data_IF_585834944000
#
_entry.id   IF_585834944000
#
_cell.length_a   1.000
_cell.length_b   1.000
_cell.length_c   1.000
_cell.angle_alpha   90.00
_cell.angle_beta   90.00
_cell.angle_gamma   90.00
#
_symmetry.space_group_name_H-M   'P 1'
#
loop_
_entity.id
_entity.type
_entity.pdbx_description
1 polymer ?
#
# COMPACT_ATOMS: atom_id res chain seq x y z
N UNK A 1 20.35 -11.34 -6.81
CA UNK A 1 21.42 -11.42 -7.62
C UNK A 1 22.21 -10.72 -8.38
N UNK A 2 23.26 -11.31 -8.95
CA UNK A 2 24.20 -10.28 -9.53
C UNK A 2 23.66 -10.11 -10.90
N UNK A 3 22.85 -10.61 -11.27
CA UNK A 3 22.21 -9.66 -12.39
C UNK A 3 20.91 -8.96 -12.07
N UNK A 4 20.39 -9.26 -11.07
CA UNK A 4 19.64 -8.05 -10.69
C UNK A 4 20.27 -6.62 -10.74
N UNK A 5 21.43 -6.76 -10.16
CA UNK A 5 22.36 -5.51 -9.41
C UNK A 5 22.58 -4.94 -11.10
N UNK A 6 23.15 -6.00 -11.91
CA UNK A 6 23.30 -5.49 -13.23
C UNK A 6 22.12 -4.84 -13.82
N UNK A 7 21.17 -4.73 -13.57
CA UNK A 7 19.92 -4.79 -14.48
C UNK A 7 19.65 -3.28 -13.28
N UNK A 8 19.99 -2.72 -12.35
CA UNK A 8 19.81 -1.31 -12.10
C UNK A 8 20.20 -0.47 -12.51
N UNK A 9 21.06 -0.82 -13.24
CA UNK A 9 21.83 0.59 -14.81
C UNK A 9 20.37 1.54 -14.91
N UNK A 10 19.19 0.80 -15.66
CA UNK A 10 18.76 1.93 -16.38
C UNK A 10 17.51 2.51 -14.73
N UNK A 11 17.02 1.48 -14.10
CA UNK A 11 16.68 2.52 -12.80
C UNK A 11 17.36 3.83 -11.94
N UNK A 12 19.03 3.63 -11.94
CA UNK A 12 20.02 4.55 -12.00
C UNK A 12 20.23 5.86 -12.64
N UNK A 13 19.76 5.76 -14.42
CA UNK A 13 19.25 6.83 -15.02
C UNK A 13 18.45 7.34 -14.88
N UNK A 14 17.21 6.63 -14.12
CA UNK A 14 16.11 7.63 -14.24
C UNK A 14 16.45 8.34 -12.94
N UNK A 15 16.67 7.36 -12.27
CA UNK A 15 17.33 7.97 -10.72
C UNK A 15 17.98 10.00 -10.80
N UNK A 16 19.05 9.66 -11.88
CA UNK A 16 20.11 10.60 -11.85
C UNK A 16 18.90 11.70 -13.22
N UNK A 17 18.04 11.18 -13.92
CA UNK A 17 17.69 12.03 -14.49
C UNK A 17 16.44 13.04 -13.78
N UNK A 18 15.83 12.41 -12.64
CA UNK A 18 15.08 13.45 -12.10
C UNK A 18 15.73 13.86 -10.65
N UNK A 19 16.74 13.55 -10.57
CA UNK A 19 17.94 14.47 -9.32
C UNK A 19 17.37 13.58 -7.81
N UNK A 20 17.05 12.33 -8.31
CA UNK A 20 16.50 11.72 -6.87
C UNK A 20 17.98 11.21 -6.38
N UNK A 21 18.15 11.40 -4.87
CA UNK A 21 19.43 11.04 -4.42
C UNK A 21 19.49 9.19 -3.99
N UNK A 22 20.59 8.88 -4.60
CA UNK A 22 20.88 7.12 -4.40
C UNK A 22 21.80 6.39 -4.05
N UNK A 23 21.77 5.67 -3.32
CA UNK A 23 23.38 5.00 -3.11
C UNK A 23 22.76 3.40 -3.65
N UNK A 24 23.98 2.60 -4.53
CA UNK A 24 24.46 1.75 -4.73
C UNK A 24 25.63 0.87 -3.46
N UNK A 25 24.79 -0.30 -2.97
CA UNK A 25 25.61 -0.61 -1.74
C UNK A 25 25.83 -1.82 -2.04
N UNK A 26 27.39 -2.33 -1.91
CA UNK A 26 27.72 -3.54 -1.81
C UNK A 26 26.99 -4.80 -0.36
N UNK A 27 27.41 -5.56 -0.30
CA UNK A 27 27.39 -6.49 1.25
C UNK A 27 27.45 -5.52 2.50
N UNK A 28 28.94 -4.70 2.74
CA UNK A 28 29.26 -4.18 3.72
C UNK A 28 28.10 -2.69 3.74
N UNK A 29 28.30 -2.38 2.72
CA UNK A 29 27.34 -1.02 2.66
C UNK A 29 25.79 -1.39 2.87
N UNK A 30 25.06 -2.21 2.76
CA UNK A 30 23.56 -2.03 3.25
C UNK A 30 23.69 -2.90 5.08
N UNK A 31 24.51 -3.42 5.12
CA UNK A 31 24.13 -4.08 6.24
C UNK A 31 24.42 -2.54 7.45
N UNK A 32 25.04 -1.73 7.31
CA UNK A 32 25.21 -0.30 7.73
C UNK A 32 23.61 0.30 8.26
N UNK A 33 22.59 -0.06 7.44
CA UNK A 33 21.63 0.28 7.61
C UNK A 33 20.52 -1.03 7.88
N UNK A 34 20.47 -2.40 7.10
CA UNK A 34 19.93 -3.44 7.91
C UNK A 34 20.82 -4.65 8.51
N UNK A 35 21.07 -4.32 10.03
CA UNK A 35 22.01 -4.96 10.47
C UNK A 35 21.34 -6.10 10.40
N UNK A 36 19.83 -6.46 10.53
CA UNK A 36 19.06 -7.62 10.77
C UNK A 36 19.90 -8.59 9.71
N UNK A 37 19.83 -7.99 8.25
CA UNK A 37 19.80 -9.06 7.33
C UNK A 37 21.73 -9.81 7.77
N UNK A 38 22.21 -9.72 8.51
CA UNK A 38 23.45 -10.01 8.66
C UNK A 38 23.72 -11.72 8.70
N UNK A 39 22.58 -12.40 8.77
CA UNK A 39 22.29 -13.74 8.96
C UNK A 39 22.16 -14.23 7.70
N UNK A 40 21.58 -13.61 6.61
CA UNK A 40 20.96 -13.76 5.63
C UNK A 40 21.90 -13.33 4.32
N UNK A 41 22.85 -12.48 4.86
CA UNK A 41 23.79 -11.80 3.44
C UNK A 41 24.49 -12.63 2.49
N UNK A 42 24.57 -14.10 2.66
CA UNK A 42 24.37 -14.61 1.86
C UNK A 42 23.55 -15.32 0.19
N UNK A 43 22.19 -14.49 1.11
CA UNK A 43 21.62 -14.16 -0.28
C UNK A 43 21.58 -13.48 -1.26
N UNK A 44 22.17 -11.88 -0.70
CA UNK A 44 22.16 -10.80 -1.49
C UNK A 44 23.86 -10.50 -1.57
N UNK A 45 24.12 -9.61 -2.92
CA UNK A 45 25.44 -9.30 -3.73
C UNK A 45 25.40 -7.49 -3.32
N UNK A 46 24.31 -6.78 -3.01
CA UNK A 46 23.84 -5.62 -3.17
C UNK A 46 22.39 -5.13 -2.51
N UNK A 47 22.54 -3.82 -2.84
CA UNK A 47 20.99 -3.09 -2.95
C UNK A 47 21.08 -1.75 -3.57
N UNK A 48 19.95 -1.53 -3.58
CA UNK A 48 19.68 -0.01 -3.97
C UNK A 48 18.95 0.61 -3.12
N UNK A 49 19.86 1.76 -2.20
CA UNK A 49 19.11 2.82 -1.01
C UNK A 49 18.57 4.28 -1.94
N UNK A 50 17.35 4.10 -1.12
CA UNK A 50 16.62 5.72 -1.68
C UNK A 50 16.91 6.72 -0.82
N UNK A 51 18.05 7.41 0.04
CA UNK A 51 18.53 8.02 1.33
C UNK A 51 17.06 9.27 1.89
N UNK A 52 16.29 9.42 0.17
CA UNK A 52 15.77 10.24 0.53
C UNK A 52 13.41 9.89 0.82
N UNK A 53 13.55 8.33 0.70
CA UNK A 53 12.28 7.83 1.01
C UNK A 53 11.57 8.13 2.43
N UNK A 54 10.62 8.10 2.96
CA UNK A 54 9.98 7.98 4.26
C UNK A 54 8.72 6.94 4.55
N UNK A 55 9.08 6.35 5.41
CA UNK A 55 8.29 5.25 5.96
C UNK A 55 6.98 5.86 6.80
N UNK A 56 5.64 6.12 6.05
CA UNK A 56 4.69 6.19 7.14
C UNK A 56 3.70 4.91 7.49
N UNK A 57 2.76 5.14 8.44
CA UNK A 57 1.93 4.35 8.60
C UNK A 57 0.72 5.11 8.22
N UNK A 58 -0.26 4.66 7.25
CA UNK A 58 -1.28 5.41 6.70
C UNK A 58 -2.76 5.04 7.05
N UNK A 59 -2.60 3.90 8.23
CA UNK A 59 -4.19 3.71 8.79
C UNK A 59 -3.99 5.11 10.15
N UNK A 60 -2.90 5.17 10.84
CA UNK A 60 -2.69 5.94 12.01
C UNK A 60 -2.99 7.41 11.67
N UNK A 61 -2.40 7.73 10.31
CA UNK A 61 -2.50 9.08 9.65
C UNK A 61 -3.56 9.27 9.14
N UNK A 62 -4.35 8.41 8.63
CA UNK A 62 -5.84 8.84 8.21
C UNK A 62 -6.88 8.86 9.48
N UNK A 63 -6.63 7.79 10.26
CA UNK A 63 -7.40 8.03 11.84
C UNK A 63 -7.15 9.79 12.42
N UNK A 64 -5.82 9.98 12.69
CA UNK A 64 -5.31 11.24 13.16
C UNK A 64 -6.22 12.26 12.36
N UNK A 65 -6.24 12.34 10.76
CA UNK A 65 -6.54 13.04 10.29
C UNK A 65 -7.95 13.29 10.34
N UNK A 66 -8.26 12.38 10.66
CA UNK A 66 -10.17 12.37 10.59
C UNK A 66 -10.53 12.81 11.74
N UNK A 67 -10.08 12.30 13.07
CA UNK A 67 -9.92 13.37 14.33
C UNK A 67 -9.56 14.75 14.58
N UNK A 68 -9.19 15.11 13.95
CA UNK A 68 -8.63 16.54 13.36
C UNK A 68 -9.84 17.13 12.20
N UNK A 69 -10.19 16.61 11.41
CA UNK A 69 -11.45 17.23 10.73
C UNK A 69 -12.53 17.19 11.34
N UNK A 70 -12.90 16.26 12.67
CA UNK A 70 -14.41 16.10 13.55
C UNK A 70 -13.89 17.04 14.64
N UNK A 71 -12.82 17.69 14.81
CA UNK A 71 -12.37 18.91 15.54
C UNK A 71 -12.82 19.89 15.29
N UNK A 72 -12.66 19.97 13.55
CA UNK A 72 -13.20 21.30 12.79
C UNK A 72 -14.57 21.40 12.43
N UNK A 73 -15.67 20.43 12.94
CA UNK A 73 -16.81 20.47 12.76
C UNK A 73 -17.08 19.16 11.98
N UNK A 74 -16.43 18.66 10.68
CA UNK A 74 -16.50 17.72 9.88
C UNK A 74 -17.96 16.08 10.65
N UNK A 75 -18.79 16.04 10.20
CA UNK A 75 -19.59 15.29 10.39
C UNK A 75 -19.40 14.12 9.75
N UNK A 76 -18.83 12.93 10.44
CA UNK A 76 -18.85 11.07 9.60
C UNK A 76 -19.63 10.69 10.18
N UNK A 77 -20.72 10.13 8.89
CA UNK A 77 -21.53 8.99 8.86
C UNK A 77 -20.90 8.09 8.66
N UNK A 78 -20.59 7.20 9.50
CA UNK A 78 -19.80 5.81 9.55
C UNK A 78 -20.95 4.49 9.46
N UNK A 79 -20.69 3.57 8.64
CA UNK A 79 -21.98 2.24 8.96
C UNK A 79 -22.89 3.42 7.99
N UNK A 80 -23.15 3.91 6.94
CA UNK A 80 -23.74 4.49 5.95
C UNK A 80 -23.89 3.97 4.54
N UNK A 81 -24.80 3.18 4.00
CA UNK A 81 -23.99 2.44 3.00
C UNK A 81 -24.79 3.66 1.70
N UNK A 82 -23.82 4.14 1.00
CA UNK A 82 -24.02 4.54 0.03
C UNK A 82 -24.40 4.17 -1.32
N UNK A 83 -25.91 4.40 -2.19
CA UNK A 83 -26.52 3.41 -3.00
C UNK A 83 -26.67 3.82 -4.37
N UNK A 84 -26.98 4.97 -4.78
CA UNK A 84 -26.79 6.26 -5.92
C UNK A 84 -26.60 7.58 -5.79
N UNK A 85 -25.94 8.00 -6.80
CA UNK A 85 -26.12 9.50 -6.46
C UNK A 85 -27.38 10.06 -7.38
N UNK A 86 -28.34 11.01 -6.85
CA UNK A 86 -28.96 11.40 -7.83
C UNK A 86 -28.94 12.41 -8.36
N UNK A 87 -29.74 12.83 -9.88
CA UNK A 87 -29.11 13.80 -10.58
C UNK A 87 -30.85 14.55 -11.00
N UNK A 88 -30.44 15.82 -11.59
CA UNK A 88 -31.39 16.45 -12.28
C UNK A 88 -30.68 17.08 -13.59
N UNK A 89 -31.46 17.73 -14.47
CA UNK A 89 -30.88 18.21 -15.74
C UNK A 89 -29.48 18.76 -15.36
N UNK A 90 -29.85 19.80 -14.02
CA UNK A 90 -28.78 20.52 -13.43
C UNK A 90 -27.43 20.41 -12.64
N UNK A 91 -27.12 19.02 -12.52
CA UNK A 91 -26.60 18.39 -11.65
C UNK A 91 -26.54 17.12 -10.64
N UNK A 92 -25.69 17.07 -9.83
CA UNK A 92 -26.03 16.36 -8.26
C UNK A 92 -27.33 16.61 -7.49
N UNK A 93 -28.20 16.23 -7.51
CA UNK A 93 -28.63 16.84 -6.29
C UNK A 93 -28.91 16.49 -4.95
N UNK A 94 -28.54 15.13 -4.86
CA UNK A 94 -28.50 14.61 -3.33
C UNK A 94 -27.76 12.99 -3.63
N UNK A 95 -27.33 12.41 -2.90
CA UNK A 95 -27.09 10.93 -2.56
C UNK A 95 -27.89 10.21 -2.07
N UNK A 96 -28.22 9.03 -2.21
CA UNK A 96 -29.16 8.25 -1.98
C UNK A 96 -28.34 7.59 -0.93
N UNK A 97 -28.87 6.87 0.32
CA UNK A 97 -28.00 5.80 1.11
C UNK A 97 -28.74 5.18 2.00
N UNK A 98 -28.59 3.87 2.23
CA UNK A 98 -29.45 3.32 3.32
C UNK A 98 -30.25 3.82 4.65
N UNK A 99 -29.59 5.01 4.69
CA UNK A 99 -30.75 5.96 5.98
C UNK A 99 -31.35 6.89 5.48
N UNK A 100 -31.37 6.92 4.21
CA UNK A 100 -32.19 8.20 2.93
C UNK A 100 -31.74 8.92 2.48
N UNK A 101 -31.97 9.85 1.90
CA UNK A 101 -31.16 10.88 1.17
C UNK A 101 -30.34 11.86 1.72
N UNK A 102 -29.43 12.50 1.81
CA UNK A 102 -28.45 13.32 1.97
C UNK A 102 -28.07 14.49 1.18
N UNK A 103 -28.33 15.74 1.30
CA UNK A 103 -28.37 17.06 0.25
C UNK A 103 -27.48 17.84 0.78
N UNK A 104 -26.59 18.53 -0.28
CA UNK A 104 -25.59 19.60 -0.10
C UNK A 104 -25.38 20.38 -1.07
N UNK A 105 -24.50 21.20 -0.90
CA UNK A 105 -24.18 22.69 -2.24
C UNK A 105 -23.47 21.93 -2.76
N UNK A 106 -22.66 21.16 -2.74
CA UNK A 106 -21.24 20.60 -3.92
C UNK A 106 -21.20 18.85 -3.01
N UNK A 107 -20.80 18.40 -4.02
CA UNK A 107 -20.68 16.42 -3.72
C UNK A 107 -19.70 16.38 -4.08
N UNK A 108 -18.26 15.89 -3.28
CA UNK A 108 -16.87 14.80 -3.66
C UNK A 108 -17.03 13.45 -3.74
N UNK A 109 -17.08 12.80 -4.79
CA UNK A 109 -16.99 11.61 -5.17
C UNK A 109 -15.28 11.14 -4.59
N UNK A 110 -14.81 10.67 -3.58
CA UNK A 110 -13.66 9.88 -3.14
C UNK A 110 -13.62 8.45 -2.97
N UNK A 111 -14.18 7.08 -3.31
CA UNK A 111 -14.49 6.01 -3.43
C UNK A 111 -13.44 5.38 -3.50
N UNK A 112 -12.78 5.91 -4.15
CA UNK A 112 -11.36 5.13 -4.72
C UNK A 112 -11.63 4.18 -5.94
N UNK A 113 -11.36 3.21 -5.57
CA UNK A 113 -12.00 1.60 -6.32
C UNK A 113 -13.29 1.03 -6.99
N UNK A 114 -14.42 1.75 -5.86
CA UNK A 114 -16.23 2.10 -6.27
C UNK A 114 -16.36 3.44 -6.83
N UNK A 115 -15.68 4.54 -7.22
CA UNK A 115 -15.73 5.23 -7.87
C UNK A 115 -16.41 4.96 -9.49
N UNK A 116 -15.91 3.72 -10.01
CA UNK A 116 -16.08 3.74 -11.39
C UNK A 116 -17.45 3.16 -11.26
N UNK A 117 -17.75 2.42 -10.41
CA UNK A 117 -19.29 1.57 -10.32
C UNK A 117 -20.63 2.64 -9.93
N UNK A 118 -20.28 3.81 -8.97
CA UNK A 118 -20.96 4.73 -8.90
C UNK A 118 -21.36 5.73 -9.97
N UNK A 119 -20.57 6.14 -10.86
CA UNK A 119 -20.82 7.16 -11.47
C UNK A 119 -21.35 6.64 -12.92
N UNK A 120 -21.34 4.81 -13.02
CA UNK A 120 -21.54 4.27 -14.20
C UNK A 120 -22.77 4.62 -14.73
N UNK A 121 -24.01 4.64 -14.17
CA UNK A 121 -25.69 4.89 -13.87
C UNK A 121 -26.09 6.47 -14.55
N UNK A 122 -24.55 7.18 -14.42
CA UNK A 122 -24.95 8.76 -14.64
C UNK A 122 -24.01 8.84 -16.65
N UNK A 123 -23.72 8.01 -16.77
CA UNK A 123 -23.27 7.70 -18.03
C UNK A 123 -21.85 8.34 -18.46
N UNK A 124 -20.75 8.12 -17.17
CA UNK A 124 -19.97 8.55 -16.99
C UNK A 124 -18.83 7.66 -16.76
N UNK A 125 -17.90 7.58 -17.46
CA UNK A 125 -16.63 6.47 -17.45
C UNK A 125 -15.19 6.82 -17.31
N UNK A 126 -14.99 6.94 -15.67
CA UNK A 126 -13.79 6.99 -15.13
C UNK A 126 -12.71 5.22 -15.60
N UNK A 127 -11.89 5.00 -15.81
CA UNK A 127 -10.75 4.27 -16.35
C UNK A 127 -9.86 3.93 -15.01
N UNK A 128 -11.05 3.59 -13.73
CA UNK A 128 -9.95 3.04 -12.76
C UNK A 128 -10.61 1.66 -12.12
N UNK A 129 -9.89 0.70 -12.16
CA UNK A 129 -9.91 -0.67 -11.97
C UNK A 129 -9.21 -1.06 -10.89
N UNK A 130 -10.24 -2.25 -9.72
CA UNK A 130 -9.60 -2.61 -8.48
C UNK A 130 -8.56 -3.91 -8.75
N UNK A 131 -7.27 -3.36 -8.17
CA UNK A 131 -6.09 -3.99 -8.20
C UNK A 131 -6.05 -4.82 -6.68
N UNK A 132 -6.35 -6.04 -6.21
CA UNK A 132 -6.41 -6.54 -5.27
C UNK A 132 -5.43 -6.65 -4.64
N UNK A 133 -4.56 -6.17 -3.97
CA UNK A 133 -2.77 -6.27 -3.34
C UNK A 133 -3.21 -6.74 -1.53
N UNK A 134 -2.51 -7.97 -0.81
CA UNK A 134 -2.43 -8.75 -0.11
C UNK A 134 -1.41 -7.96 1.10
N UNK A 135 -1.17 -8.66 1.98
CA UNK A 135 -0.06 -8.19 3.19
C UNK A 135 -0.69 -8.79 4.27
N UNK A 136 0.59 -9.18 5.13
CA UNK A 136 -0.05 -9.52 6.46
C UNK A 136 1.25 -8.59 7.74
N UNK A 137 0.51 -8.63 8.61
CA UNK A 137 1.35 -7.83 9.55
C UNK A 137 2.03 -8.70 10.53
N UNK A 138 2.74 -8.69 11.01
CA UNK A 138 3.60 -9.77 12.27
C UNK A 138 4.06 -9.03 13.12
N UNK A 139 3.58 -9.03 14.47
CA UNK A 139 4.04 -8.40 15.98
C UNK A 139 5.78 -8.73 15.75
N UNK A 140 6.52 -7.79 16.03
CA UNK A 140 7.76 -7.78 16.56
C UNK A 140 8.19 -8.36 17.93
N UNK A 141 8.90 -9.40 17.95
CA UNK A 141 9.30 -10.34 19.39
C UNK A 141 11.01 -10.00 19.22
N UNK A 142 11.72 -9.42 18.69
CA UNK A 142 12.79 -9.17 18.55
C UNK A 142 13.24 -7.84 17.58
N UNK A 143 13.31 -6.72 18.26
CA UNK A 143 13.42 -5.73 17.62
C UNK A 143 14.97 -5.15 16.64
N UNK A 144 16.26 -6.43 17.17
CA UNK A 144 17.26 -6.70 16.73
C UNK A 144 17.10 -7.37 15.28
N UNK A 145 16.31 -8.63 15.24
CA UNK A 145 16.07 -9.55 14.44
C UNK A 145 14.94 -8.63 13.23
N UNK A 146 14.18 -7.39 13.39
CA UNK A 146 13.28 -6.67 12.52
C UNK A 146 13.73 -5.95 11.40
N UNK A 147 13.20 -5.48 10.72
CA UNK A 147 13.70 -4.51 9.76
C UNK A 147 14.04 -3.11 10.31
N UNK A 148 14.97 -2.26 10.07
CA UNK A 148 14.95 -1.04 10.65
C UNK A 148 14.35 0.07 9.64
N UNK A 149 14.30 -0.19 8.27
CA UNK A 149 13.77 0.52 7.73
C UNK A 149 12.56 -0.18 6.10
N UNK A 150 12.17 0.34 5.36
CA UNK A 150 11.83 -0.25 4.37
C UNK A 150 12.21 -1.15 3.70
N UNK A 151 12.12 -2.69 3.29
CA UNK A 151 12.98 -3.79 2.82
C UNK A 151 12.57 -3.97 1.44
N UNK A 152 12.84 -4.06 0.05
CA UNK A 152 11.98 -4.74 -0.67
C UNK A 152 12.60 -5.97 -1.53
N UNK A 153 12.42 -7.14 -1.41
CA UNK A 153 12.55 -7.93 -2.47
C UNK A 153 12.26 -7.84 -3.62
N UNK A 154 12.89 -8.02 -4.40
CA UNK A 154 12.80 -7.47 -5.76
C UNK A 154 12.70 -8.82 -6.29
N UNK A 155 13.04 -9.96 -5.83
CA UNK A 155 12.94 -11.50 -6.07
C UNK A 155 11.08 -11.80 -6.38
N UNK A 156 10.86 -11.62 -5.03
CA UNK A 156 9.29 -11.68 -4.97
C UNK A 156 8.24 -10.15 -5.37
N UNK A 157 8.85 -9.53 -5.49
CA UNK A 157 8.15 -7.79 -4.93
C UNK A 157 6.99 -7.86 -4.17
N UNK A 158 8.13 -8.06 -2.98
CA UNK A 158 7.51 -8.12 -1.82
C UNK A 158 8.41 -6.93 -0.59
N UNK A 159 7.50 -5.47 -0.26
CA UNK A 159 8.14 -5.06 0.76
C UNK A 159 7.66 -5.27 1.83
N UNK A 160 8.60 -4.76 2.97
CA UNK A 160 8.80 -5.33 4.17
C UNK A 160 9.57 -4.47 5.28
N UNK A 161 8.35 -3.47 6.01
CA UNK A 161 7.98 -2.31 6.50
C UNK A 161 7.97 -2.49 8.01
N UNK A 162 8.84 -1.52 9.14
CA UNK A 162 8.92 -1.80 10.36
C UNK A 162 7.70 -0.61 10.54
N UNK A 163 6.57 -0.78 11.20
CA UNK A 163 5.62 -0.07 11.85
C UNK A 163 5.40 -0.30 13.03
N UNK A 164 6.23 0.91 14.48
CA UNK A 164 6.41 0.40 15.27
C UNK A 164 7.06 -0.83 15.66
N UNK A 165 5.88 -1.53 16.56
CA UNK A 165 6.22 -2.64 16.94
C UNK A 165 5.88 -4.15 16.09
N UNK A 166 5.68 -4.08 14.77
CA UNK A 166 5.24 -4.95 13.36
C UNK A 166 5.66 -4.47 12.98
N UNK A 167 5.96 -5.71 11.81
CA UNK A 167 6.31 -5.36 10.50
C UNK A 167 5.23 -5.65 9.58
N UNK A 168 4.95 -5.13 8.56
CA UNK A 168 3.91 -4.71 7.47
C UNK A 168 4.73 -5.98 6.59
N UNK A 169 4.15 -6.81 5.22
CA UNK A 169 4.85 -6.81 4.94
C UNK A 169 3.36 -7.50 3.44
N UNK A 170 3.99 -6.40 2.38
CA UNK A 170 2.97 -6.05 1.37
C UNK A 170 3.54 -6.68 0.24
N UNK A 171 2.58 -7.58 -0.95
CA UNK A 171 3.27 -7.37 -2.28
C UNK A 171 2.11 -8.25 -2.86
N UNK A 172 2.05 -9.08 -3.82
CA UNK A 172 1.77 -9.40 -4.95
C UNK A 172 0.28 -8.71 -5.42
N UNK A 173 -0.02 -8.99 -6.77
CA UNK A 173 -1.41 -8.38 -7.08
C UNK A 173 -2.52 -9.06 -8.22
N UNK A 174 -3.69 -8.95 -8.03
CA UNK A 174 -4.32 -10.21 -8.96
C UNK A 174 -5.41 -8.97 -9.16
N UNK A 175 -5.64 -9.51 -10.37
CA UNK A 175 -7.10 -8.72 -10.96
C UNK A 175 -8.60 -9.76 -11.25
N UNK A 176 -9.21 -9.54 -9.93
CA UNK A 176 -10.33 -10.28 -9.55
C UNK A 176 -11.29 -9.53 -9.21
N UNK A 177 -11.74 -8.09 -10.07
CA UNK A 177 -12.57 -7.59 -9.86
C UNK A 177 -12.98 -7.26 -8.61
N UNK A 178 -13.74 -6.97 -7.76
CA UNK A 178 -14.15 -6.39 -6.14
C UNK A 178 -14.04 -7.99 -5.53
N UNK A 179 -13.44 -8.70 -5.77
CA UNK A 179 -13.53 -10.05 -4.84
C UNK A 179 -12.25 -9.35 -3.26
N UNK A 180 -13.20 -9.79 -2.32
CA UNK A 180 -12.19 -9.57 -1.28
C UNK A 180 -11.38 -10.88 -0.49
N UNK A 181 -11.30 -12.06 -1.61
CA UNK A 181 -11.23 -13.31 -0.98
C UNK A 181 -10.04 -13.33 -0.68
N UNK A 182 -9.26 -13.70 0.70
CA UNK A 182 -8.07 -14.02 1.02
C UNK A 182 -7.67 -15.05 0.39
N UNK A 183 -6.35 -15.38 -0.70
CA UNK A 183 -6.13 -16.28 -0.78
C UNK A 183 -5.18 -17.13 -0.07
N UNK A 184 -4.92 -18.53 0.44
CA UNK A 184 -3.61 -18.65 1.07
C UNK A 184 -2.55 -19.19 0.38
N UNK A 185 -1.97 -18.93 -1.10
CA UNK A 185 -1.50 -19.37 -1.47
C UNK A 185 -0.54 -17.62 -1.50
N UNK A 186 -1.16 -16.83 -1.47
CA UNK A 186 -1.11 -15.32 -1.07
C UNK A 186 -0.49 -15.36 0.24
N UNK A 187 -0.70 -15.46 1.24
CA UNK A 187 -0.28 -15.82 2.43
C UNK A 187 1.28 -16.27 2.50
N UNK A 188 1.13 -17.13 2.16
CA UNK A 188 2.19 -17.87 2.16
C UNK A 188 3.46 -17.72 1.44
N UNK A 189 3.50 -16.79 0.59
CA UNK A 189 4.52 -15.90 -0.45
C UNK A 189 4.68 -14.82 0.61
N UNK A 190 4.07 -14.19 1.25
CA UNK A 190 4.49 -13.33 2.37
C UNK A 190 4.89 -14.01 3.33
N UNK A 191 4.53 -14.74 4.19
CA UNK A 191 5.31 -15.30 5.19
C UNK A 191 6.30 -16.28 4.88
N UNK A 192 6.64 -16.53 3.75
CA UNK A 192 8.03 -16.92 3.52
C UNK A 192 8.78 -16.20 3.29
N UNK A 193 8.50 -14.96 2.66
CA UNK A 193 9.50 -13.86 2.68
C UNK A 193 9.94 -13.26 3.84
N UNK A 194 9.02 -13.04 4.63
CA UNK A 194 9.60 -12.41 6.06
C UNK A 194 10.32 -13.53 6.68
N UNK A 195 10.11 -14.44 6.61
CA UNK A 195 10.03 -15.96 7.44
C UNK A 195 11.98 -16.20 6.98
N UNK A 196 11.91 -15.94 5.57
CA UNK A 196 13.09 -16.09 4.94
C UNK A 196 14.18 -14.72 5.15
N UNK A 197 13.67 -13.74 5.49
CA UNK A 197 14.56 -12.35 5.34
C UNK A 197 15.03 -11.80 6.87
N UNK A 198 14.13 -11.99 7.27
CA UNK A 198 14.20 -11.98 8.66
C UNK A 198 13.22 -12.80 10.06
N UNK A 199 13.85 -14.13 9.71
CA UNK A 199 13.77 -15.23 10.77
C UNK A 199 13.35 -15.01 12.37
N UNK A 200 14.33 -14.35 12.74
CA UNK A 200 13.93 -13.79 14.21
C UNK A 200 13.14 -12.20 14.66
N UNK A 201 12.46 -11.99 13.40
CA UNK A 201 12.21 -10.82 13.53
C UNK A 201 10.75 -10.45 14.22
N UNK A 202 9.93 -11.73 13.94
CA UNK A 202 8.70 -11.27 14.59
C UNK A 202 7.82 -12.66 14.67
N UNK A 203 6.68 -13.13 15.46
CA UNK A 203 5.51 -14.36 15.50
C UNK A 203 5.05 -14.35 14.50
N UNK A 204 5.38 -15.10 13.69
CA UNK A 204 5.04 -15.47 12.31
C UNK A 204 3.31 -16.55 12.51
N UNK A 205 3.23 -16.72 13.58
CA UNK A 205 2.03 -17.46 14.04
C UNK A 205 1.02 -16.50 14.04
N UNK A 206 1.38 -15.27 14.62
CA UNK A 206 0.26 -14.42 15.23
C UNK A 206 0.02 -13.34 13.57
N UNK A 207 0.72 -13.70 12.93
CA UNK A 207 0.65 -13.07 11.53
C UNK A 207 -0.83 -12.82 11.18
N UNK A 208 -1.47 -11.30 10.95
CA UNK A 208 -2.78 -10.99 10.47
C UNK A 208 -2.70 -11.23 9.00
N UNK A 209 -3.74 -11.43 8.34
CA UNK A 209 -3.36 -11.56 6.83
C UNK A 209 -4.61 -10.49 6.64
N UNK A 210 -4.17 -9.50 5.61
CA UNK A 210 -5.47 -8.95 4.90
C UNK A 210 -5.56 -8.34 3.38
N UNK A 211 -6.80 -8.34 2.71
CA UNK A 211 -6.45 -7.86 1.33
C UNK A 211 -7.17 -6.09 1.16
N UNK A 212 -6.31 -5.56 -0.08
CA UNK A 212 -7.39 -4.35 -0.29
C UNK A 212 -7.15 -4.03 -1.87
N UNK A 213 -8.27 -3.16 -2.18
CA UNK A 213 -8.41 -2.68 -3.84
C UNK A 213 -7.89 -1.59 -3.71
N UNK A 214 -6.71 -1.50 -4.79
CA UNK A 214 -6.03 -0.45 -5.08
C UNK A 214 -6.86 0.34 -6.17
N UNK A 215 -7.00 1.71 -6.62
CA UNK A 215 -7.74 1.75 -7.27
C UNK A 215 -6.45 2.94 -8.39
N UNK A 216 -6.54 2.22 -9.47
CA UNK A 216 -5.52 1.65 -10.57
C UNK A 216 -6.17 2.36 -11.92
N UNK A 217 -5.52 3.40 -12.26
CA UNK A 217 -5.79 3.62 -13.40
C UNK A 217 -4.77 2.84 -14.37
N UNK A 218 -4.83 2.94 -15.98
CA UNK A 218 -3.66 2.41 -17.08
C UNK A 218 -2.94 3.06 -16.76
N UNK A 219 -2.34 4.21 -16.84
CA UNK A 219 -1.13 5.03 -16.57
C UNK A 219 -0.54 5.45 -15.17
N UNK A 220 -1.14 4.91 -14.26
CA UNK A 220 -1.05 4.92 -12.40
C UNK A 220 -1.16 6.65 -12.47
N UNK A 221 -1.66 7.44 -13.09
CA UNK A 221 -1.42 8.86 -12.45
C UNK A 221 -3.21 8.61 -12.37
N UNK A 222 -3.07 9.64 -10.78
CA UNK A 222 -4.83 10.01 -10.32
C UNK A 222 -5.47 10.71 -11.16
N UNK A 223 -6.55 10.12 -10.50
CA UNK A 223 -7.83 11.18 -11.26
C UNK A 223 -8.29 12.45 -10.33
N UNK A 224 -8.04 13.82 -10.58
CA UNK A 224 -8.39 14.39 -9.75
C UNK A 224 -9.11 15.64 -10.75
N UNK A 225 -10.28 15.72 -9.99
CA UNK A 225 -11.04 16.81 -10.65
C UNK A 225 -11.94 18.31 -9.79
#
# INVERSE_FOLDING_TARGET
TQKQLDGITKDVQILQQYKVPYQVLDRAGYLQYEPALADVQHKFVGALRLPGDETGDCFIFTNRIAEMAKALGVQFRFGTQVRALQRDGGGITGVLTDQGTVTADRYLLALGSYSAAMVAPLDLRIPVYPVKGFSITVPITDAGGAPESTVMDETHKVALTRLGDRIRVGGTAELAGYSLQLHEARRRTLMHVVGDLFPDGGDLARAEFWCGLRPMTPDGTPIVG
#
